data_IF_010353603147
#
_entry.id   IF_010353603147
#
_cell.length_a   1.000
_cell.length_b   1.000
_cell.length_c   1.000
_cell.angle_alpha   90.00
_cell.angle_beta   90.00
_cell.angle_gamma   90.00
#
_symmetry.space_group_name_H-M   'P 1'
#
loop_
_entity.id
_entity.type
_entity.pdbx_description
1 polymer ?
#
# COMPACT_ATOMS: atom_id res chain seq x y z
N UNK A 1 4.06 35.77 -51.60
CA UNK A 1 3.12 34.53 -51.25
C UNK A 1 3.97 33.22 -51.71
N UNK A 2 4.67 32.80 -52.57
CA UNK A 2 4.87 31.36 -52.98
C UNK A 2 6.17 31.07 -52.40
N UNK A 3 6.94 32.06 -51.86
CA UNK A 3 7.98 31.20 -50.73
C UNK A 3 7.71 30.71 -49.50
N UNK A 4 6.68 31.38 -48.67
CA UNK A 4 5.98 30.96 -47.68
C UNK A 4 5.19 29.91 -47.66
N UNK A 5 4.63 29.76 -48.91
CA UNK A 5 3.73 28.22 -49.44
C UNK A 5 4.89 27.18 -49.56
N UNK A 6 6.21 27.50 -50.23
CA UNK A 6 7.39 26.51 -50.64
C UNK A 6 8.00 26.03 -49.26
N UNK A 7 8.01 26.93 -48.17
CA UNK A 7 8.90 26.44 -46.95
C UNK A 7 7.54 25.72 -46.18
N UNK A 8 6.16 26.06 -45.89
CA UNK A 8 5.71 25.07 -45.57
C UNK A 8 5.29 24.10 -46.03
N UNK A 9 5.48 23.85 -47.52
CA UNK A 9 5.19 22.14 -47.87
C UNK A 9 6.64 21.53 -47.62
N UNK A 10 7.58 21.78 -47.81
CA UNK A 10 9.34 21.16 -47.18
C UNK A 10 9.09 21.44 -45.48
N UNK A 11 8.76 22.08 -44.88
CA UNK A 11 8.15 21.54 -43.10
C UNK A 11 7.06 20.59 -43.29
N UNK A 12 6.16 20.53 -43.85
CA UNK A 12 4.96 19.24 -43.73
C UNK A 12 5.75 18.01 -44.51
N UNK A 13 6.30 18.12 -45.55
CA UNK A 13 6.86 16.80 -46.24
C UNK A 13 8.08 16.54 -44.89
N UNK A 14 9.22 17.37 -44.44
CA UNK A 14 10.17 17.16 -43.24
C UNK A 14 9.71 16.13 -42.11
N UNK A 15 8.46 16.79 -41.64
CA UNK A 15 7.90 16.27 -40.64
C UNK A 15 6.80 15.28 -41.21
N UNK A 16 6.11 14.80 -42.09
CA UNK A 16 5.84 13.20 -42.79
C UNK A 16 6.56 12.42 -43.08
N UNK A 17 8.18 12.58 -43.42
CA UNK A 17 9.18 11.89 -43.61
C UNK A 17 9.75 11.30 -41.63
N UNK A 18 9.73 12.59 -40.86
CA UNK A 18 10.17 12.16 -39.36
C UNK A 18 9.22 11.21 -38.70
N UNK A 19 7.65 11.45 -38.87
CA UNK A 19 6.76 10.42 -38.14
C UNK A 19 6.86 9.23 -39.23
N UNK A 20 6.99 8.93 -40.46
CA UNK A 20 7.45 8.20 -41.37
C UNK A 20 8.29 6.96 -40.38
N UNK A 21 9.52 7.71 -40.12
CA UNK A 21 10.66 6.94 -39.42
C UNK A 21 11.02 6.71 -38.23
N UNK A 22 9.43 6.82 -37.46
CA UNK A 22 9.58 6.96 -35.92
C UNK A 22 9.53 5.48 -35.87
N UNK A 23 10.21 4.79 -34.75
CA UNK A 23 9.59 3.94 -34.18
C UNK A 23 8.62 4.39 -33.63
N UNK A 24 7.31 2.96 -33.23
CA UNK A 24 6.08 3.81 -32.07
C UNK A 24 6.57 3.17 -30.89
N UNK A 25 6.31 3.89 -29.47
CA UNK A 25 6.50 3.37 -27.93
C UNK A 25 6.37 2.26 -27.69
N UNK A 26 6.85 1.82 -27.43
CA UNK A 26 6.52 0.34 -26.75
C UNK A 26 5.50 0.51 -25.52
N UNK A 27 4.73 -0.27 -25.86
CA UNK A 27 3.06 0.02 -25.05
C UNK A 27 3.15 -1.20 -23.97
N UNK A 28 3.52 -1.10 -22.43
CA UNK A 28 3.58 -1.89 -21.80
C UNK A 28 1.30 -2.94 -21.46
N UNK A 29 1.47 -3.94 -21.20
CA UNK A 29 0.47 -4.04 -20.82
C UNK A 29 -0.67 -3.34 -20.11
N UNK A 30 -1.79 -3.41 -20.62
CA UNK A 30 -2.65 -2.90 -19.70
C UNK A 30 -3.02 -3.25 -19.01
N UNK A 31 -2.97 -3.07 -17.23
CA UNK A 31 -3.07 -3.60 -16.20
C UNK A 31 -3.37 -5.33 -16.20
N UNK A 32 -2.43 -5.95 -15.54
CA UNK A 32 -2.99 -7.19 -15.35
C UNK A 32 -3.28 -7.18 -14.17
N UNK A 33 -4.59 -8.62 -14.84
CA UNK A 33 -5.63 -9.42 -14.39
C UNK A 33 -5.03 -9.51 -12.65
N UNK A 34 -5.82 -9.36 -11.52
CA UNK A 34 -5.44 -9.25 -10.08
C UNK A 34 -5.43 -10.83 -10.37
N UNK A 35 -4.41 -11.51 -9.92
CA UNK A 35 -3.98 -12.64 -9.50
C UNK A 35 -5.02 -12.80 -7.91
N UNK A 36 -6.10 -13.68 -8.43
CA UNK A 36 -6.62 -14.00 -6.87
C UNK A 36 -5.91 -15.12 -6.05
N UNK A 37 -6.28 -14.71 -4.34
CA UNK A 37 -5.57 -15.48 -3.50
C UNK A 37 -6.51 -17.12 -3.78
N UNK A 38 -6.03 -17.60 -3.12
CA UNK A 38 -5.96 -19.32 -2.66
C UNK A 38 -7.58 -18.65 -1.96
N UNK A 39 -7.45 -17.85 -0.74
CA UNK A 39 -8.33 -17.71 0.01
C UNK A 39 -9.67 -17.04 -0.57
N UNK A 40 -9.27 -16.20 -1.21
CA UNK A 40 -10.58 -15.79 -2.05
C UNK A 40 -11.50 -16.50 -3.25
N UNK A 41 -10.56 -17.31 -3.57
CA UNK A 41 -11.18 -19.02 -4.39
C UNK A 41 -11.85 -19.62 -3.27
N UNK A 42 -11.49 -19.97 -2.60
CA UNK A 42 -11.87 -20.99 -1.18
C UNK A 42 -13.12 -20.59 -0.86
N UNK A 43 -13.73 -18.96 -0.38
CA UNK A 43 -14.65 -17.92 -0.02
C UNK A 43 -15.53 -17.62 -1.00
N UNK A 44 -15.44 -17.61 -2.24
CA UNK A 44 -16.60 -18.11 -3.04
C UNK A 44 -17.29 -19.41 -3.41
N UNK A 45 -16.48 -20.59 -2.80
CA UNK A 45 -17.30 -22.28 -2.71
C UNK A 45 -17.63 -22.39 -1.83
N UNK A 46 -17.96 -21.44 -0.55
CA UNK A 46 -18.24 -21.83 1.00
C UNK A 46 -20.11 -21.55 -0.02
N UNK A 47 -20.86 -22.74 1.06
CA UNK A 47 -22.34 -22.91 0.85
C UNK A 47 -22.77 -21.66 1.88
N UNK A 48 -23.65 -21.04 1.65
CA UNK A 48 -24.44 -20.38 1.65
C UNK A 48 -25.52 -19.81 3.16
N UNK A 49 -25.22 -21.33 3.87
CA UNK A 49 -25.49 -21.74 5.08
C UNK A 49 -24.74 -21.41 6.63
N UNK A 50 -23.60 -21.82 6.17
CA UNK A 50 -22.87 -21.71 7.65
C UNK A 50 -22.08 -20.69 7.77
N UNK A 51 -23.00 -20.26 9.22
CA UNK A 51 -22.35 -18.96 9.77
C UNK A 51 -20.79 -19.51 10.19
N UNK A 52 -20.05 -18.22 10.02
CA UNK A 52 -18.53 -17.63 10.61
C UNK A 52 -18.67 -18.40 11.78
N UNK A 53 -17.74 -19.69 12.30
CA UNK A 53 -17.35 -19.73 13.43
C UNK A 53 -16.69 -18.67 14.11
N UNK A 54 -17.07 -18.45 15.37
CA UNK A 54 -17.33 -17.24 16.24
C UNK A 54 -14.93 -17.70 16.82
N UNK A 55 -14.56 -16.05 16.10
CA UNK A 55 -13.33 -16.56 16.07
C UNK A 55 -12.79 -16.60 14.90
N UNK A 56 -13.38 -16.75 13.71
CA UNK A 56 -12.54 -16.66 12.23
C UNK A 56 -12.18 -15.27 12.52
N UNK A 57 -11.49 -15.14 10.97
CA UNK A 57 -10.98 -14.18 10.06
C UNK A 57 -12.38 -13.87 9.37
N UNK A 58 -12.55 -12.19 9.12
CA UNK A 58 -13.84 -11.74 8.47
C UNK A 58 -13.90 -12.23 7.30
N UNK A 59 -14.77 -12.72 6.69
CA UNK A 59 -14.92 -13.31 5.16
C UNK A 59 -15.23 -11.96 4.62
N UNK A 60 -13.73 -12.24 2.89
CA UNK A 60 -14.05 -11.34 2.07
C UNK A 60 -15.20 -10.94 1.52
N UNK A 61 -16.44 -11.59 1.79
CA UNK A 61 -17.74 -11.28 0.90
C UNK A 61 -18.13 -9.99 1.43
N UNK A 62 -17.76 -9.83 2.75
CA UNK A 62 -18.10 -8.86 3.45
C UNK A 62 -17.64 -7.22 2.88
N UNK A 63 -16.67 -7.47 1.93
CA UNK A 63 -16.26 -6.10 0.56
C UNK A 63 -16.76 -6.08 -0.92
N UNK A 64 -17.31 -4.85 -0.83
CA UNK A 64 -18.00 -4.66 -2.03
C UNK A 64 -16.90 -5.11 -3.56
N UNK A 65 -17.55 -6.11 -4.41
CA UNK A 65 -16.98 -6.16 -5.75
C UNK A 65 -16.22 -4.99 -5.95
N UNK A 66 -15.50 -4.88 -6.79
CA UNK A 66 -14.41 -4.05 -7.55
C UNK A 66 -15.98 -3.52 -8.64
N UNK A 67 -16.24 -2.00 -8.89
CA UNK A 67 -16.64 -2.02 -10.21
C UNK A 67 -16.18 -2.11 -11.32
N UNK A 68 -17.05 -2.45 -12.75
CA UNK A 68 -16.21 -3.40 -14.10
C UNK A 68 -15.53 -2.00 -13.82
N UNK A 69 -13.88 -2.44 -14.60
CA UNK A 69 -13.23 -1.60 -14.94
C UNK A 69 -13.98 -1.12 -16.42
N UNK A 70 -13.82 0.52 -16.64
CA UNK A 70 -13.88 1.04 -17.87
C UNK A 70 -12.93 0.76 -18.49
N UNK A 71 -12.77 0.24 -19.99
CA UNK A 71 -11.20 0.45 -20.80
C UNK A 71 -10.75 1.49 -20.64
N UNK A 72 -9.50 1.57 -20.15
CA UNK A 72 -8.31 2.19 -20.39
C UNK A 72 -8.14 2.56 -21.80
N UNK A 73 -7.56 3.70 -22.17
CA UNK A 73 -6.54 3.81 -23.30
C UNK A 73 -6.79 3.38 -24.27
N UNK A 74 -7.30 3.11 -25.72
CA UNK A 74 -6.52 1.82 -26.52
C UNK A 74 -5.11 2.51 -26.79
N UNK A 75 -4.59 1.20 -27.54
CA UNK A 75 -2.94 1.76 -27.88
C UNK A 75 -2.74 3.16 -28.81
N UNK A 76 -3.83 3.15 -30.05
CA UNK A 76 -3.94 4.32 -30.96
C UNK A 76 -3.93 5.42 -30.10
N UNK A 77 -4.86 5.53 -28.97
CA UNK A 77 -5.02 6.86 -27.92
C UNK A 77 -3.98 7.32 -27.28
N UNK A 78 -2.86 6.02 -26.89
CA UNK A 78 -1.78 6.31 -26.21
C UNK A 78 -1.14 6.46 -27.24
N UNK A 79 -0.83 6.19 -28.26
CA UNK A 79 0.66 6.34 -29.37
C UNK A 79 0.26 7.96 -29.64
N UNK A 80 -0.96 8.60 -29.61
CA UNK A 80 -1.75 9.52 -30.42
C UNK A 80 -1.36 10.80 -29.23
N UNK A 81 -1.53 10.28 -27.75
CA UNK A 81 -0.47 11.12 -26.25
C UNK A 81 0.94 11.48 -26.42
N UNK A 82 0.90 10.18 -27.01
CA UNK A 82 2.60 9.96 -27.19
C UNK A 82 3.33 11.33 -27.77
N UNK A 83 2.69 11.69 -29.18
CA UNK A 83 2.73 12.60 -30.22
C UNK A 83 2.60 13.70 -29.55
N UNK A 84 1.74 13.92 -29.25
CA UNK A 84 1.02 15.11 -28.24
C UNK A 84 2.28 15.65 -27.24
N UNK A 85 3.05 14.67 -26.73
CA UNK A 85 3.51 14.75 -25.39
C UNK A 85 5.36 15.31 -26.52
N UNK A 86 5.33 14.59 -26.94
CA UNK A 86 6.77 15.09 -27.81
C UNK A 86 6.72 16.41 -28.57
N UNK A 87 5.13 16.61 -29.26
CA UNK A 87 5.24 17.83 -30.12
C UNK A 87 5.14 18.80 -28.86
N UNK A 88 4.57 18.91 -27.58
CA UNK A 88 4.21 19.99 -26.70
C UNK A 88 5.59 20.25 -26.13
N UNK A 89 6.65 19.69 -25.52
CA UNK A 89 8.09 19.57 -25.35
C UNK A 89 8.65 20.27 -26.55
N UNK A 90 8.98 20.18 -27.44
CA UNK A 90 9.07 20.65 -28.60
C UNK A 90 9.10 22.17 -29.13
N UNK A 91 7.52 22.44 -28.92
CA UNK A 91 6.94 23.71 -28.73
C UNK A 91 7.61 24.85 -27.79
N UNK A 92 8.29 24.41 -26.73
CA UNK A 92 9.38 24.69 -25.85
C UNK A 92 10.27 24.62 -25.51
N UNK A 93 11.42 24.08 -27.07
CA UNK A 93 12.77 24.21 -27.42
C UNK A 93 13.27 22.67 -26.86
N UNK A 94 12.63 22.03 -26.49
CA UNK A 94 12.88 20.70 -26.02
C UNK A 94 12.82 19.45 -27.00
N UNK A 95 13.96 18.85 -27.61
CA UNK A 95 13.65 17.52 -28.19
C UNK A 95 13.61 16.06 -26.71
N UNK A 96 12.11 15.33 -27.44
CA UNK A 96 12.77 14.42 -26.87
C UNK A 96 11.74 13.18 -27.47
N UNK A 97 11.85 11.99 -26.83
CA UNK A 97 11.25 11.16 -27.52
C UNK A 97 10.60 9.63 -26.55
N UNK A 98 9.36 9.47 -26.69
CA UNK A 98 8.55 8.78 -26.29
C UNK A 98 8.92 7.18 -26.74
N UNK A 99 10.04 6.57 -25.73
CA UNK A 99 10.38 5.12 -25.75
C UNK A 99 9.48 4.51 -25.26
N UNK A 100 8.58 4.40 -24.50
CA UNK A 100 7.84 3.60 -23.29
C UNK A 100 6.74 4.35 -22.97
N UNK A 101 5.32 3.62 -22.75
CA UNK A 101 3.95 4.09 -22.19
C UNK A 101 4.16 3.17 -21.37
N UNK A 102 3.76 3.36 -20.05
CA UNK A 102 3.15 2.50 -19.22
C UNK A 102 1.95 3.39 -18.58
N UNK A 103 0.19 2.62 -18.98
CA UNK A 103 -0.80 2.97 -18.44
C UNK A 103 -1.07 2.34 -17.49
N UNK A 104 -1.38 3.07 -16.24
CA UNK A 104 -1.93 2.70 -14.99
C UNK A 104 -3.34 3.38 -14.31
N UNK A 105 -3.98 2.63 -13.31
CA UNK A 105 -5.28 2.46 -12.97
C UNK A 105 -5.62 4.33 -12.77
N UNK A 106 -4.70 5.27 -12.08
CA UNK A 106 -4.91 6.66 -12.24
C UNK A 106 -4.04 7.58 -13.01
N UNK A 107 -2.74 7.25 -13.10
CA UNK A 107 -2.11 8.13 -13.90
C UNK A 107 -1.24 7.07 -15.25
N UNK A 108 -0.94 7.65 -16.40
CA UNK A 108 -0.08 7.53 -17.37
C UNK A 108 1.47 7.74 -17.55
N UNK A 109 1.85 6.82 -17.18
CA UNK A 109 3.81 7.11 -17.52
C UNK A 109 4.32 7.15 -18.77
N UNK A 110 4.98 8.37 -18.84
CA UNK A 110 5.55 8.30 -20.60
C UNK A 110 6.96 8.14 -19.42
N UNK A 111 7.70 7.85 -20.43
CA UNK A 111 9.01 7.44 -20.37
C UNK A 111 10.07 8.46 -21.57
N UNK A 112 10.72 9.25 -21.74
CA UNK A 112 10.83 10.30 -22.23
C UNK A 112 12.80 10.00 -22.65
N UNK A 113 13.19 9.89 -23.47
CA UNK A 113 14.34 10.02 -24.16
C UNK A 113 15.10 11.50 -24.34
N UNK A 114 15.93 11.88 -23.27
CA UNK A 114 16.17 13.66 -23.79
C UNK A 114 17.45 13.74 -25.25
N UNK A 115 16.86 14.62 -25.81
CA UNK A 115 18.14 14.58 -27.09
C UNK A 115 19.27 14.82 -26.20
N UNK A 116 20.64 14.40 -27.06
CA UNK A 116 21.91 14.77 -26.33
C UNK A 116 21.77 16.80 -25.92
N UNK A 117 22.11 17.01 -24.42
CA UNK A 117 22.78 18.57 -24.23
C UNK A 117 21.46 18.88 -23.40
N UNK A 118 20.45 18.64 -23.44
CA UNK A 118 18.97 19.23 -22.88
C UNK A 118 19.28 18.30 -21.56
N UNK A 119 18.97 19.38 -20.76
CA UNK A 119 19.23 18.64 -19.09
C UNK A 119 17.57 18.59 -18.58
N UNK A 120 17.33 17.70 -17.74
CA UNK A 120 16.41 16.78 -17.20
C UNK A 120 15.73 18.33 -16.39
N UNK A 121 16.10 19.59 -15.62
CA UNK A 121 15.70 20.17 -14.87
C UNK A 121 15.12 21.22 -15.86
N UNK A 122 15.18 21.02 -17.10
CA UNK A 122 14.89 22.15 -18.15
C UNK A 122 12.87 21.52 -18.34
N UNK A 123 13.08 20.25 -18.44
CA UNK A 123 11.69 19.51 -18.35
C UNK A 123 11.11 19.51 -17.26
N UNK A 124 11.63 19.54 -16.18
CA UNK A 124 10.96 19.68 -14.50
C UNK A 124 10.35 20.75 -14.35
N UNK A 125 10.85 22.09 -15.05
CA UNK A 125 10.54 23.64 -14.62
C UNK A 125 9.28 23.55 -15.53
N UNK A 126 8.59 23.02 -16.51
CA UNK A 126 8.13 23.08 -17.66
C UNK A 126 6.74 22.03 -17.13
N UNK A 127 6.63 21.18 -15.87
CA UNK A 127 5.84 21.06 -15.76
C UNK A 127 4.46 21.49 -15.53
N UNK A 128 4.27 22.60 -15.13
CA UNK A 128 3.18 23.86 -14.83
C UNK A 128 3.04 23.81 -16.39
N UNK A 129 3.24 23.99 -17.27
CA UNK A 129 3.32 24.60 -18.56
C UNK A 129 2.95 23.75 -19.39
N UNK A 130 3.32 22.53 -19.16
CA UNK A 130 2.76 21.31 -19.80
C UNK A 130 1.58 20.96 -19.45
N UNK A 131 1.09 20.79 -18.24
CA UNK A 131 -0.06 20.80 -17.50
C UNK A 131 -0.96 21.49 -18.91
N UNK A 132 -0.78 22.94 -18.71
CA UNK A 132 -1.96 24.13 -19.22
C UNK A 132 -1.72 23.30 -20.99
N UNK A 133 -0.59 22.87 -21.73
CA UNK A 133 -0.93 23.51 -23.08
C UNK A 133 -1.23 21.50 -23.23
N UNK A 134 -1.16 20.31 -22.23
CA UNK A 134 -1.91 19.27 -22.61
C UNK A 134 -3.37 19.55 -22.10
N UNK A 135 -3.79 20.35 -21.62
CA UNK A 135 -5.53 20.33 -20.96
C UNK A 135 -5.41 19.56 -19.79
N UNK A 136 -4.49 18.78 -18.71
CA UNK A 136 -4.79 17.90 -17.29
C UNK A 136 -4.60 18.63 -16.49
N UNK A 137 -4.61 18.77 -15.25
CA UNK A 137 -4.92 19.12 -14.20
C UNK A 137 -3.55 19.38 -13.61
N UNK A 138 -2.63 18.45 -13.88
CA UNK A 138 -1.44 18.52 -13.36
C UNK A 138 -0.24 17.48 -14.34
N UNK A 139 1.06 17.50 -14.04
CA UNK A 139 2.09 16.83 -14.65
C UNK A 139 3.38 16.10 -13.95
N UNK A 140 3.39 15.56 -13.52
CA UNK A 140 4.42 14.90 -12.65
C UNK A 140 5.84 14.58 -13.35
N UNK A 141 7.02 15.10 -13.27
CA UNK A 141 8.53 15.06 -13.86
C UNK A 141 8.91 13.95 -12.94
N UNK A 142 9.61 13.05 -12.98
CA UNK A 142 10.08 11.95 -12.35
C UNK A 142 11.53 11.64 -12.73
N UNK A 143 12.63 12.63 -12.49
CA UNK A 143 13.90 13.02 -12.92
C UNK A 143 14.81 11.78 -13.08
N UNK A 144 14.31 10.50 -12.07
CA UNK A 144 15.33 9.40 -12.34
C UNK A 144 14.19 7.86 -11.63
N UNK A 145 14.41 6.96 -12.88
CA UNK A 145 13.49 5.75 -12.85
C UNK A 145 14.59 4.56 -12.72
N UNK A 146 14.75 4.16 -11.52
CA UNK A 146 15.33 3.06 -10.94
C UNK A 146 15.95 2.46 -12.38
N UNK A 147 16.99 1.86 -12.21
CA UNK A 147 17.51 1.10 -13.75
C UNK A 147 17.48 1.67 -14.96
N UNK A 148 17.01 2.75 -14.79
CA UNK A 148 16.48 3.39 -16.31
C UNK A 148 17.28 4.62 -16.83
N UNK A 149 17.92 4.84 -18.04
CA UNK A 149 18.12 6.54 -18.53
C UNK A 149 17.21 7.37 -18.82
N UNK A 150 16.04 7.11 -18.70
CA UNK A 150 14.79 7.82 -19.16
C UNK A 150 13.85 8.92 -18.13
N UNK A 151 13.59 9.71 -18.39
CA UNK A 151 12.81 11.12 -17.68
C UNK A 151 11.31 10.20 -17.71
N UNK A 152 10.83 10.02 -16.79
CA UNK A 152 9.09 10.07 -16.25
C UNK A 152 8.55 10.92 -16.27
N UNK A 153 7.29 11.12 -17.63
CA UNK A 153 6.45 11.95 -17.37
C UNK A 153 4.89 11.31 -16.97
N UNK A 154 4.59 12.01 -16.17
CA UNK A 154 3.24 11.16 -15.01
C UNK A 154 2.25 12.20 -15.41
N UNK A 155 1.19 11.54 -16.14
CA UNK A 155 0.09 12.19 -16.47
C UNK A 155 -0.93 11.83 -15.84
N UNK A 156 -2.11 12.46 -15.41
CA UNK A 156 -3.45 12.12 -14.57
C UNK A 156 -4.12 11.30 -15.33
N UNK A 157 -4.84 9.95 -15.97
CA UNK A 157 -5.87 9.61 -16.05
C UNK A 157 -7.71 10.60 -16.55
N UNK A 158 -8.20 10.54 -17.69
CA UNK A 158 -9.40 10.87 -17.43
C UNK A 158 -10.19 10.59 -16.81
N UNK A 159 -10.38 9.17 -16.99
CA UNK A 159 -11.45 8.20 -16.42
C UNK A 159 -10.10 7.43 -15.71
N UNK A 160 -9.89 7.95 -13.96
CA UNK A 160 -9.58 7.27 -13.40
C UNK A 160 -9.91 6.29 -12.80
N UNK A 161 -8.97 4.88 -12.39
CA UNK A 161 -9.91 4.13 -11.93
C UNK A 161 -9.61 3.99 -10.44
N UNK A 162 -10.92 3.68 -9.51
CA UNK A 162 -10.88 3.04 -8.12
C UNK A 162 -10.32 1.93 -8.23
N UNK A 163 -9.42 2.27 -6.67
CA UNK A 163 -8.61 1.13 -6.44
C UNK A 163 -9.36 0.83 -4.92
N UNK A 164 -9.94 -0.37 -5.03
CA UNK A 164 -10.68 -0.96 -3.88
C UNK A 164 -10.06 -1.53 -2.99
N UNK A 165 -10.15 -1.84 -1.18
CA UNK A 165 -9.39 -2.50 -0.55
C UNK A 165 -9.60 -3.69 -0.84
N UNK A 166 -11.06 -4.61 -0.82
CA UNK A 166 -11.65 -5.79 -1.58
C UNK A 166 -10.65 -6.45 -2.42
N UNK A 167 -10.13 -5.54 -3.64
CA UNK A 167 -9.11 -6.11 -4.38
C UNK A 167 -7.37 -6.23 -4.11
N UNK A 168 -7.06 -5.57 -3.48
CA UNK A 168 -5.80 -5.65 -2.63
C UNK A 168 -6.26 -6.88 -1.10
N UNK A 169 -6.74 -7.12 -0.71
CA UNK A 169 -7.22 -8.02 0.10
C UNK A 169 -7.54 -9.43 -0.10
N UNK A 170 -8.14 -9.56 -1.47
CA UNK A 170 -8.53 -10.63 -2.14
C UNK A 170 -6.60 -11.17 -3.11
N UNK A 171 -5.82 -10.08 -3.35
CA UNK A 171 -4.71 -10.41 -4.31
C UNK A 171 -3.90 -11.67 -3.84
N UNK A 172 -3.07 -12.52 -4.37
CA UNK A 172 -1.75 -13.36 -4.52
C UNK A 172 -0.90 -12.24 -3.40
N UNK A 173 -0.59 -11.51 -3.39
CA UNK A 173 0.48 -10.50 -3.08
C UNK A 173 0.56 -10.75 -1.88
N UNK A 174 -0.96 -9.90 -1.37
CA UNK A 174 -1.64 -9.63 -0.12
C UNK A 174 -1.38 -11.15 0.86
N UNK A 175 -2.24 -12.37 0.33
CA UNK A 175 -1.75 -13.52 0.92
C UNK A 175 -0.82 -13.89 0.74
N UNK A 176 0.18 -14.25 0.18
CA UNK A 176 1.57 -14.76 0.25
C UNK A 176 2.04 -14.01 1.67
N UNK A 177 1.80 -12.33 1.98
CA UNK A 177 3.04 -12.72 3.26
C UNK A 177 2.52 -13.37 4.25
N UNK A 178 3.02 -14.02 5.22
CA UNK A 178 2.81 -14.69 6.23
C UNK A 178 2.51 -14.04 7.68
N UNK A 179 3.05 -12.50 7.63
CA UNK A 179 3.20 -11.09 9.03
C UNK A 179 1.59 -11.20 9.03
N UNK A 180 1.17 -11.46 10.61
CA UNK A 180 0.58 -11.00 10.74
C UNK A 180 -0.08 -9.63 10.88
N UNK A 181 1.49 -8.67 10.68
CA UNK A 181 0.80 -7.02 10.14
C UNK A 181 0.93 -6.78 8.90
N UNK A 182 0.73 -7.53 8.34
CA UNK A 182 0.53 -7.08 6.73
C UNK A 182 -0.50 -6.34 6.24
N UNK A 183 0.00 -4.99 5.80
CA UNK A 183 -0.80 -3.97 5.03
C UNK A 183 -0.98 -3.77 3.55
N UNK A 184 -2.48 -3.72 3.42
CA UNK A 184 -2.96 -3.20 1.92
C UNK A 184 -2.49 -1.93 1.52
N UNK A 185 -1.33 -1.34 0.61
CA UNK A 185 -1.24 -0.05 0.28
C UNK A 185 -1.98 0.42 -0.47
N UNK A 186 -2.64 -0.39 -1.53
CA UNK A 186 -3.03 0.20 -2.73
C UNK A 186 -2.39 -0.96 -4.02
N UNK A 187 -2.21 0.43 -5.27
CA UNK A 187 -1.53 -0.32 -6.50
C UNK A 187 -0.67 0.65 -6.84
N UNK A 188 0.58 0.00 -7.47
CA UNK A 188 1.45 1.25 -7.83
C UNK A 188 1.22 1.63 -9.47
N UNK A 189 1.63 2.33 -9.48
CA UNK A 189 1.93 3.13 -11.05
C UNK A 189 1.55 2.24 -12.79
N UNK A 190 1.52 0.60 -12.39
CA UNK A 190 1.52 -0.41 -12.94
C UNK A 190 0.23 -1.21 -12.87
N UNK A 191 -0.58 -0.87 -11.73
CA UNK A 191 -1.91 -1.36 -11.69
C UNK A 191 -1.28 -2.73 -10.37
N UNK A 192 -0.03 -3.11 -10.18
CA UNK A 192 -0.05 -4.16 -9.20
C UNK A 192 -0.36 -3.90 -7.76
N UNK A 193 -0.68 -4.91 -7.20
CA UNK A 193 -1.30 -4.78 -5.40
C UNK A 193 -0.09 -4.42 -5.12
N UNK A 194 0.12 -3.29 -4.19
CA UNK A 194 0.85 -3.15 -3.20
C UNK A 194 0.36 -3.24 -1.87
N UNK A 195 1.84 -3.87 -1.12
CA UNK A 195 1.35 -4.53 0.55
C UNK A 195 2.91 -4.34 1.49
N UNK A 196 2.78 -4.11 2.35
CA UNK A 196 4.20 -4.02 3.25
C UNK A 196 3.54 -4.23 4.32
N UNK A 197 5.08 -4.88 5.19
CA UNK A 197 4.79 -5.76 6.80
C UNK A 197 4.77 -4.29 7.57
N UNK A 198 4.11 -4.21 8.31
CA UNK A 198 4.22 -3.00 9.65
C UNK A 198 5.62 -3.71 10.98
N UNK A 199 5.97 -4.74 10.58
CA UNK A 199 6.57 -4.58 11.68
C UNK A 199 8.08 -4.36 11.25
N UNK A 200 8.27 -4.08 9.88
CA UNK A 200 9.26 -3.79 8.96
C UNK A 200 9.35 -1.98 9.32
N UNK A 201 8.75 -1.66 9.49
CA UNK A 201 7.98 -0.14 9.87
C UNK A 201 7.78 -0.19 11.54
N UNK A 202 8.64 0.07 11.99
CA UNK A 202 8.13 -0.25 13.78
C UNK A 202 7.68 1.23 14.38
N UNK A 203 7.71 2.28 13.45
CA UNK A 203 7.35 3.70 13.80
C UNK A 203 7.10 4.05 12.02
N UNK A 204 5.45 3.89 11.90
CA UNK A 204 5.17 5.10 10.40
C UNK A 204 4.58 6.41 11.03
N UNK A 205 4.74 7.10 10.59
CA UNK A 205 4.20 9.17 10.54
C UNK A 205 3.26 8.86 9.30
N UNK A 206 2.36 9.11 9.19
CA UNK A 206 1.11 9.51 8.47
C UNK A 206 0.91 10.97 8.24
N UNK A 207 1.21 11.77 7.11
CA UNK A 207 0.49 13.00 6.92
C UNK A 207 -0.32 13.52 5.48
N UNK A 208 -0.77 14.74 5.99
CA UNK A 208 -1.30 14.76 4.51
C UNK A 208 -2.42 15.48 5.17
N UNK A 209 -2.60 16.94 3.79
CA UNK A 209 -3.79 17.77 4.04
C UNK A 209 -5.40 17.23 4.25
N UNK A 210 -6.43 18.02 4.59
CA UNK A 210 -7.61 17.88 4.45
C UNK A 210 -8.09 17.39 3.36
N UNK A 211 -8.47 16.21 2.95
CA UNK A 211 -9.48 16.01 1.92
C UNK A 211 -8.29 14.78 1.26
N UNK A 212 -7.30 14.45 1.71
CA UNK A 212 -5.97 13.52 1.51
C UNK A 212 -6.14 12.33 1.31
N UNK A 213 -6.70 11.90 2.08
CA UNK A 213 -7.05 10.22 2.24
C UNK A 213 -6.70 10.13 3.37
N UNK A 214 -6.31 10.66 4.24
CA UNK A 214 -5.27 9.95 5.84
C UNK A 214 -6.31 9.47 6.26
N UNK A 215 -7.36 9.42 6.50
CA UNK A 215 -8.17 8.86 7.60
C UNK A 215 -8.56 7.61 6.88
N UNK A 216 -9.44 7.37 5.61
CA UNK A 216 -9.24 6.27 4.84
C UNK A 216 -7.82 5.22 4.79
N UNK A 217 -6.61 5.91 4.13
CA UNK A 217 -5.50 5.26 4.71
C UNK A 217 -5.49 4.87 5.63
N UNK A 218 -5.81 5.43 6.82
CA UNK A 218 -5.59 4.41 8.30
C UNK A 218 -6.48 3.67 8.60
N UNK A 219 -7.80 3.27 8.15
CA UNK A 219 -9.18 2.88 8.16
C UNK A 219 -8.68 1.36 7.12
N UNK A 220 -8.27 1.51 5.97
CA UNK A 220 -7.72 0.76 5.38
C UNK A 220 -6.36 -0.09 6.01
N UNK A 221 -5.58 0.37 6.45
CA UNK A 221 -4.57 0.04 7.24
C UNK A 221 -5.25 -1.14 8.46
N UNK A 222 -6.12 -0.26 9.30
CA UNK A 222 -6.97 -1.39 10.67
C UNK A 222 -7.64 -2.46 9.72
N UNK A 223 -8.24 -2.42 8.93
CA UNK A 223 -9.07 -3.41 7.79
C UNK A 223 -8.02 -4.41 7.61
N UNK A 224 -6.82 -4.05 7.04
CA UNK A 224 -5.92 -5.01 6.40
C UNK A 224 -5.60 -6.46 7.86
N UNK A 225 -5.14 -5.47 8.82
CA UNK A 225 -4.80 -6.17 9.92
C UNK A 225 -5.61 -7.67 10.57
N UNK A 226 -6.94 -6.55 10.55
CA UNK A 226 -8.04 -7.38 11.11
C UNK A 226 -8.74 -8.54 9.82
N UNK A 227 -8.73 -8.29 9.03
CA UNK A 227 -8.59 -9.34 7.44
C UNK A 227 -7.43 -10.40 7.64
N UNK A 228 -6.38 -10.05 8.12
CA UNK A 228 -5.00 -11.14 8.17
C UNK A 228 -5.27 -11.42 9.29
N UNK A 229 -5.55 -10.85 10.87
CA UNK A 229 -4.91 -12.17 12.08
C UNK A 229 -5.96 -12.03 12.83
N UNK A 230 -5.89 -13.13 13.58
CA UNK A 230 -6.78 -12.87 15.15
C UNK A 230 -6.39 -11.98 16.15
N UNK A 231 -7.17 -12.11 17.15
CA UNK A 231 -6.91 -11.15 18.59
C UNK A 231 -5.77 -11.66 19.23
N UNK A 232 -5.22 -13.12 18.78
CA UNK A 232 -4.44 -13.50 19.72
C UNK A 232 -3.10 -13.39 19.09
N UNK A 233 -3.00 -12.95 17.78
CA UNK A 233 -1.59 -12.85 17.35
C UNK A 233 -1.56 -11.46 16.84
N UNK A 234 -2.40 -10.23 16.87
CA UNK A 234 -2.27 -8.81 17.14
C UNK A 234 -3.00 -8.03 17.91
N UNK A 235 -2.78 -7.11 18.62
CA UNK A 235 -3.43 -6.05 19.67
C UNK A 235 -3.40 -4.99 19.36
N UNK A 236 -4.34 -4.03 19.39
CA UNK A 236 -4.58 -2.66 19.09
C UNK A 236 -5.34 -1.56 19.98
N UNK A 237 -4.00 -1.01 20.75
CA UNK A 237 -4.36 0.48 20.99
C UNK A 237 -4.64 1.55 20.27
N UNK A 238 -5.70 2.01 20.57
CA UNK A 238 -6.10 2.89 19.44
C UNK A 238 -6.33 4.20 19.95
N UNK A 239 -6.20 5.82 19.83
CA UNK A 239 -5.96 6.53 20.50
C UNK A 239 -6.44 7.70 19.72
N UNK A 240 -7.71 8.31 19.58
CA UNK A 240 -8.77 9.30 18.36
C UNK A 240 -9.01 10.28 19.66
N UNK A 241 -8.32 11.39 20.03
CA UNK A 241 -8.76 12.68 20.60
C UNK A 241 -10.17 13.55 20.60
N UNK A 242 -9.83 13.49 18.92
CA UNK A 242 -11.00 14.26 17.90
C UNK A 242 -12.40 13.34 17.85
N UNK A 243 -12.31 12.10 18.32
CA UNK A 243 -13.81 11.28 18.39
C UNK A 243 -14.37 10.42 16.96
N UNK A 244 -13.24 11.00 16.20
CA UNK A 244 -14.21 11.11 14.69
C UNK A 244 -14.08 10.43 13.29
N UNK A 245 -12.36 9.24 14.07
CA UNK A 245 -11.92 8.31 12.72
C UNK A 245 -12.30 7.02 13.41
N UNK A 246 -11.91 6.53 14.49
CA UNK A 246 -11.81 5.29 14.86
C UNK A 246 -12.89 4.65 16.20
N UNK A 247 -13.93 5.63 16.40
CA UNK A 247 -14.55 4.89 17.16
C UNK A 247 -15.92 4.44 16.62
N UNK A 248 -15.84 4.07 15.01
CA UNK A 248 -16.09 2.89 14.92
C UNK A 248 -15.77 1.28 15.02
N UNK A 249 -14.14 1.25 15.20
CA UNK A 249 -13.58 -0.08 16.06
C UNK A 249 -14.08 -0.26 17.25
N UNK A 250 -14.97 0.43 18.27
CA UNK A 250 -15.53 0.13 19.45
C UNK A 250 -15.38 -1.02 19.68
N UNK A 251 -15.47 -1.67 20.74
CA UNK A 251 -15.44 -3.30 21.15
C UNK A 251 -15.27 -3.99 19.92
N UNK A 252 -14.31 -3.83 19.32
CA UNK A 252 -13.55 -5.27 18.29
C UNK A 252 -12.89 -6.16 19.19
N UNK A 253 -12.47 -7.16 19.32
CA UNK A 253 -11.70 -7.88 20.34
C UNK A 253 -10.11 -7.85 20.35
N UNK A 254 -9.72 -7.21 18.83
CA UNK A 254 -8.26 -6.54 18.74
C UNK A 254 -7.95 -5.92 19.97
N UNK A 255 -8.68 -4.86 20.28
CA UNK A 255 -8.52 -3.90 21.32
C UNK A 255 -8.08 -4.50 22.28
N UNK A 256 -7.11 -3.97 22.78
CA UNK A 256 -6.63 -4.21 24.42
C UNK A 256 -6.94 -3.19 25.72
N UNK A 257 -7.84 -2.21 25.03
CA UNK A 257 -8.58 -0.85 25.61
C UNK A 257 -9.81 -0.45 25.02
N UNK A 258 -11.03 0.34 25.62
CA UNK A 258 -11.68 1.05 24.59
C UNK A 258 -10.81 1.98 23.98
N UNK A 259 -11.61 2.93 22.67
CA UNK A 259 -10.72 3.58 22.18
C UNK A 259 -10.20 4.97 23.10
N UNK A 260 -9.40 5.50 23.19
CA UNK A 260 -8.67 6.45 24.28
C UNK A 260 -9.11 7.64 23.45
N UNK A 261 -9.72 8.36 24.10
CA UNK A 261 -10.10 9.95 24.23
C UNK A 261 -9.61 10.86 24.49
N UNK A 262 -8.96 10.70 25.90
CA UNK A 262 -8.13 11.64 26.81
C UNK A 262 -7.06 11.45 26.79
N UNK A 263 -6.27 12.28 26.79
CA UNK A 263 -4.77 12.61 26.40
C UNK A 263 -4.10 11.87 27.66
N UNK A 264 -4.54 12.16 29.20
CA UNK A 264 -4.07 11.17 30.24
C UNK A 264 -3.78 9.97 29.92
N UNK A 265 -5.51 9.40 29.68
CA UNK A 265 -5.52 7.85 29.52
C UNK A 265 -4.28 7.80 28.38
N UNK A 266 -3.94 8.38 26.92
CA UNK A 266 -3.36 7.70 26.41
C UNK A 266 -1.86 7.90 26.90
N UNK A 267 -1.24 8.89 27.41
CA UNK A 267 -0.07 8.88 28.37
C UNK A 267 -0.09 7.85 28.93
N UNK A 268 -0.87 6.94 29.99
CA UNK A 268 -0.84 5.95 30.72
C UNK A 268 -0.59 4.59 29.71
N UNK A 269 -1.33 4.44 28.81
CA UNK A 269 -1.21 3.77 27.72
C UNK A 269 0.23 3.41 27.14
N UNK A 270 0.56 4.18 26.92
CA UNK A 270 2.27 4.68 27.01
C UNK A 270 3.25 4.48 27.56
N UNK A 271 2.88 4.67 28.65
CA UNK A 271 3.83 3.76 29.58
C UNK A 271 3.28 2.19 29.95
N UNK A 272 2.44 1.98 29.89
CA UNK A 272 2.07 0.75 30.17
C UNK A 272 2.67 -0.07 29.19
N UNK A 273 2.61 0.38 27.91
CA UNK A 273 3.33 -0.03 26.93
C UNK A 273 4.94 -0.51 26.60
N UNK A 274 5.86 0.39 27.81
CA UNK A 274 7.07 0.55 27.55
C UNK A 274 6.95 -0.61 29.28
N UNK A 275 6.06 -0.57 30.29
CA UNK A 275 6.51 -1.97 31.32
C UNK A 275 5.98 -3.11 30.20
N UNK A 276 5.06 -3.49 29.72
CA UNK A 276 5.01 -4.44 29.13
C UNK A 276 5.98 -4.98 28.10
N UNK A 277 6.70 -4.10 27.66
CA UNK A 277 8.12 -4.77 26.75
C UNK A 277 8.82 -4.83 27.58
N UNK A 278 9.51 -4.10 28.34
CA UNK A 278 10.21 -4.30 29.90
C UNK A 278 9.82 -5.93 30.26
N UNK A 279 8.86 -5.84 30.60
CA UNK A 279 8.53 -7.66 30.54
C UNK A 279 8.81 -8.65 29.90
N UNK A 280 8.53 -8.17 28.35
CA UNK A 280 8.82 -9.52 27.78
C UNK A 280 9.83 -9.55 27.36
N UNK A 281 10.81 -8.38 27.28
CA UNK A 281 12.41 -8.94 26.98
C UNK A 281 12.68 -9.62 28.41
N UNK A 282 12.60 -9.39 29.64
CA UNK A 282 12.34 -10.20 31.05
C UNK A 282 12.42 -11.75 30.69
N UNK A 283 11.07 -12.01 30.10
CA UNK A 283 11.17 -13.20 29.96
C UNK A 283 11.50 -13.93 28.58
N UNK A 284 12.30 -13.73 27.45
CA UNK A 284 12.81 -13.66 26.99
C UNK A 284 14.19 -14.04 27.33
N UNK A 285 14.78 -13.46 27.69
CA UNK A 285 15.99 -13.56 29.00
C UNK A 285 15.77 -14.42 29.65
N UNK A 286 14.87 -14.59 30.34
CA UNK A 286 14.71 -15.62 31.11
C UNK A 286 14.80 -17.31 30.28
N UNK A 287 14.14 -17.25 28.87
CA UNK A 287 14.33 -18.59 28.60
C UNK A 287 15.74 -18.78 27.54
N UNK A 288 16.30 -17.36 27.45
CA UNK A 288 17.71 -17.73 26.59
C UNK A 288 17.09 -17.46 24.70
N UNK A 289 15.98 -16.86 24.51
CA UNK A 289 15.92 -16.26 23.06
C UNK A 289 16.04 -15.08 22.91
N UNK A 290 16.02 -15.10 21.43
CA UNK A 290 16.63 -13.71 20.78
C UNK A 290 15.41 -12.71 20.63
N UNK A 291 14.27 -13.08 20.33
CA UNK A 291 13.12 -12.23 19.76
C UNK A 291 11.30 -13.44 20.06
N UNK A 292 10.43 -12.35 19.92
CA UNK A 292 9.05 -13.23 19.65
C UNK A 292 8.88 -14.40 19.28
N UNK A 293 9.36 -14.50 18.41
CA UNK A 293 9.21 -15.63 17.46
C UNK A 293 9.92 -16.89 18.26
N UNK A 294 11.06 -16.87 18.37
CA UNK A 294 11.82 -17.89 19.12
C UNK A 294 11.13 -18.30 20.50
N UNK A 295 10.18 -17.32 21.46
CA UNK A 295 9.55 -17.18 22.59
C UNK A 295 8.44 -18.29 22.24
N UNK A 296 7.65 -17.49 21.55
CA UNK A 296 6.57 -18.37 21.03
C UNK A 296 6.43 -19.99 20.23
N UNK A 297 7.37 -20.36 19.57
CA UNK A 297 7.72 -21.52 19.23
C UNK A 297 8.19 -22.36 20.45
N UNK A 298 9.05 -21.96 21.63
CA UNK A 298 9.57 -22.45 22.56
C UNK A 298 8.41 -22.93 23.65
N UNK A 299 7.57 -22.13 24.27
CA UNK A 299 6.61 -22.28 24.83
C UNK A 299 5.26 -23.19 24.45
N UNK A 300 5.01 -22.79 22.77
CA UNK A 300 4.15 -24.01 22.47
C UNK A 300 4.68 -25.40 22.26
N UNK A 301 6.05 -25.87 22.04
CA UNK A 301 6.60 -26.63 22.18
C UNK A 301 6.37 -27.51 23.40
N UNK A 302 6.63 -26.61 24.51
CA UNK A 302 6.60 -26.89 26.36
C UNK A 302 5.12 -27.70 26.47
N UNK A 303 4.24 -26.70 25.66
CA UNK A 303 2.71 -27.04 26.15
C UNK A 303 2.61 -28.56 26.14
N UNK A 304 2.88 -28.38 24.27
CA UNK A 304 2.47 -29.63 23.79
C UNK A 304 2.89 -30.76 24.09
N UNK A 305 3.88 -30.88 24.58
CA UNK A 305 5.05 -31.65 24.74
C UNK A 305 4.41 -31.87 26.45
N UNK A 306 3.33 -31.45 27.12
CA UNK A 306 2.59 -31.35 28.50
C UNK A 306 3.49 -30.89 30.11
N UNK A 307 4.29 -30.11 29.22
CA UNK A 307 5.56 -29.59 30.55
C UNK A 307 5.19 -28.12 30.35
N UNK A 308 4.30 -27.17 30.38
CA UNK A 308 4.07 -26.08 30.26
C UNK A 308 5.33 -25.22 31.28
N UNK A 309 5.86 -24.34 30.84
CA UNK A 309 6.66 -23.40 31.17
C UNK A 309 6.38 -22.10 32.38
N UNK A 310 6.26 -22.81 33.68
CA UNK A 310 6.17 -21.48 34.79
C UNK A 310 6.83 -20.20 34.34
N UNK A 311 5.97 -19.16 34.70
CA UNK A 311 6.40 -17.66 34.37
C UNK A 311 7.77 -17.47 35.47
N UNK A 312 9.01 -17.49 34.96
CA UNK A 312 10.35 -16.80 35.41
C UNK A 312 9.84 -15.73 36.42
N UNK A 313 8.82 -14.68 36.56
CA UNK A 313 8.95 -13.19 36.60
C UNK A 313 7.86 -13.28 37.66
N UNK A 314 7.05 -14.23 37.85
CA UNK A 314 5.96 -14.54 38.45
C UNK A 314 6.56 -14.36 40.35
N UNK A 315 6.45 -13.20 41.23
CA UNK A 315 6.48 -13.51 42.55
C UNK A 315 5.34 -13.83 43.30
N UNK A 316 5.51 -14.49 43.70
CA UNK A 316 3.87 -14.41 44.84
C UNK A 316 3.76 -13.98 45.69
N UNK A 317 2.62 -13.78 45.43
CA UNK A 317 2.16 -12.19 47.00
C UNK A 317 2.38 -12.77 48.33
N UNK A 318 2.87 -11.84 49.04
CA UNK A 318 3.31 -12.79 50.93
C UNK A 318 2.23 -12.81 51.22
N UNK A 319 1.80 -14.11 50.98
CA UNK A 319 0.47 -14.36 51.89
C UNK A 319 0.61 -14.53 53.58
N UNK A 320 -0.39 -13.87 54.09
CA UNK A 320 -0.34 -14.31 55.49
C UNK A 320 -0.80 -15.60 55.94
N UNK A 321 -1.69 -16.45 54.69
CA UNK A 321 -2.67 -17.40 55.27
C UNK A 321 -1.89 -18.56 54.38
N UNK A 322 -1.58 -19.60 55.05
CA UNK A 322 -0.75 -20.87 55.13
C UNK A 322 -1.57 -21.96 54.35
N UNK A 323 -2.89 -21.47 54.41
CA UNK A 323 -3.73 -22.85 53.62
C UNK A 323 -4.07 -22.55 52.00
N UNK A 324 -3.44 -21.66 51.15
CA UNK A 324 -3.97 -21.52 49.87
C UNK A 324 -2.38 -21.85 48.81
N UNK A 325 -2.68 -22.99 48.00
CA UNK A 325 -2.29 -23.30 46.92
C UNK A 325 -1.91 -22.32 45.70
N UNK A 326 -0.96 -21.90 45.78
CA UNK A 326 -0.58 -20.61 44.51
C UNK A 326 -0.51 -21.77 43.72
N UNK A 327 -1.14 -21.69 42.59
CA UNK A 327 -0.83 -22.15 41.29
C UNK A 327 0.21 -20.64 40.63
N UNK A 328 1.40 -21.51 40.47
CA UNK A 328 2.19 -20.95 39.35
C UNK A 328 1.57 -20.27 38.03
N UNK A 329 1.21 -19.51 37.15
CA UNK A 329 0.66 -19.15 36.09
C UNK A 329 1.96 -19.79 34.97
N UNK A 330 1.48 -20.57 33.95
CA UNK A 330 2.16 -20.87 33.52
C UNK A 330 2.15 -19.78 32.05
N UNK A 331 3.83 -19.83 30.86
CA UNK A 331 3.63 -18.76 30.02
C UNK A 331 2.31 -19.00 28.82
N UNK A 332 2.24 -18.63 28.00
CA UNK A 332 1.50 -18.37 27.34
C UNK A 332 2.20 -17.40 26.15
N UNK A 333 2.16 -18.42 24.69
CA UNK A 333 2.64 -17.79 23.56
C UNK A 333 1.97 -16.55 23.04
#
# INVERSE_FOLDING_TARGET
>A
GRRKHAARQDLFEAEQKRIAGRTPPRIDALIPSLEKSVRAEKERQVPLFEPPEAGELPPLSLLDDPPAQKQGYSEESLEAMSRLVELKLRDFGIEVEVVSVSPGPIITRFELDPAPGVKVSQISNLAKDLARSLSVVSVRVVEVIPGKSFVGLEIPNENRALVTLGEILQSKVYDKLSSPLTLALGKDIGGNSVVADLSRMPHLLIAGTTGSGKSVAINAMVLSLLYKAKPEHVRLIMVDPKMLELSVYEGIPHLLTPVITDMKEAANAMRWCVGEMDRRYRLMAALGVRNIGGYNRKVKEAIESGKPIPDPTFTPPLLQDEDKLIEHPTLTP
#
